data_IF_333660260107
#
_entry.id   IF_333660260107
#
_cell.length_a   1.000
_cell.length_b   1.000
_cell.length_c   1.000
_cell.angle_alpha   90.00
_cell.angle_beta   90.00
_cell.angle_gamma   90.00
#
_symmetry.space_group_name_H-M   'P 1'
#
loop_
_entity.id
_entity.type
_entity.pdbx_description
1 polymer ?
#
# COMPACT_ATOMS: atom_id res chain seq x y z
N UNK A 1 -48.77 14.85 38.41
CA UNK A 1 -47.69 14.03 37.99
C UNK A 1 -46.04 14.08 38.59
N UNK A 2 -45.80 13.61 39.15
CA UNK A 2 -44.49 13.66 39.52
C UNK A 2 -42.83 14.73 38.80
N UNK A 3 -42.30 15.19 39.28
CA UNK A 3 -41.03 15.90 38.90
C UNK A 3 -39.90 15.28 38.91
N UNK A 4 -38.66 15.15 38.01
CA UNK A 4 -37.52 14.94 38.41
C UNK A 4 -36.52 15.69 37.28
N UNK A 5 -35.81 16.60 37.98
CA UNK A 5 -34.22 16.97 37.66
C UNK A 5 -33.04 16.06 36.86
N UNK A 6 -32.69 16.52 36.31
CA UNK A 6 -30.94 16.12 35.60
C UNK A 6 -30.63 16.91 34.99
N UNK A 7 -30.03 17.90 35.12
CA UNK A 7 -29.07 18.76 33.92
C UNK A 7 -28.07 19.02 35.22
N UNK A 8 -27.31 18.69 35.24
CA UNK A 8 -25.92 18.87 35.97
C UNK A 8 -24.67 18.45 34.95
N UNK A 9 -24.15 19.04 34.34
CA UNK A 9 -22.50 19.64 34.49
C UNK A 9 -21.97 18.95 35.04
N UNK A 10 -20.27 19.57 34.46
CA UNK A 10 -19.51 19.96 34.80
C UNK A 10 -18.47 18.57 35.71
N UNK A 11 -17.54 18.04 35.37
CA UNK A 11 -16.43 17.73 35.89
C UNK A 11 -15.35 17.85 34.68
N UNK A 12 -14.73 19.07 34.82
CA UNK A 12 -13.40 20.04 36.12
C UNK A 12 -12.60 18.90 35.89
N UNK A 13 -11.42 19.25 34.68
CA UNK A 13 -10.14 18.49 35.05
C UNK A 13 -10.04 19.98 35.48
N UNK A 14 -8.80 19.26 36.78
CA UNK A 14 -8.21 19.58 37.84
C UNK A 14 -6.87 18.64 37.85
N UNK A 15 -5.32 19.57 37.19
CA UNK A 15 -4.08 20.03 38.42
C UNK A 15 -3.78 18.02 38.16
N UNK A 16 -1.94 18.35 38.46
CA UNK A 16 -1.00 18.78 38.15
C UNK A 16 -0.16 17.85 37.88
N UNK A 17 1.14 18.17 37.22
CA UNK A 17 2.59 18.87 37.68
C UNK A 17 3.25 17.49 38.75
N UNK A 18 4.29 17.44 38.17
CA UNK A 18 5.22 16.16 39.04
C UNK A 18 6.43 16.70 38.32
N UNK A 19 7.35 17.52 38.87
CA UNK A 19 8.52 18.42 38.67
C UNK A 19 9.12 17.10 39.34
N UNK A 20 11.14 17.44 38.98
CA UNK A 20 12.17 17.19 39.77
C UNK A 20 12.53 15.76 39.75
N UNK A 21 13.57 15.02 40.18
CA UNK A 21 15.00 15.50 39.89
C UNK A 21 15.17 14.23 40.39
N UNK A 22 16.86 13.70 39.84
CA UNK A 22 17.62 13.19 41.06
C UNK A 22 18.91 12.47 39.91
N UNK A 23 20.09 13.25 40.02
CA UNK A 23 21.43 12.38 39.48
C UNK A 23 21.62 11.53 40.48
N UNK A 24 22.40 10.80 39.90
CA UNK A 24 23.27 9.18 40.34
C UNK A 24 24.23 9.47 39.51
N UNK A 25 25.03 9.67 39.56
CA UNK A 25 26.56 9.24 39.07
C UNK A 25 26.74 7.54 39.67
N UNK A 26 27.27 6.66 39.02
CA UNK A 26 27.65 5.45 39.71
C UNK A 26 28.93 4.79 38.50
N UNK A 27 30.30 5.08 38.71
CA UNK A 27 31.06 4.03 38.31
C UNK A 27 31.39 2.79 38.00
N UNK A 28 31.71 2.29 37.19
CA UNK A 28 32.93 0.73 37.24
C UNK A 28 32.33 -0.23 37.79
N UNK A 29 32.20 -1.41 36.77
CA UNK A 29 32.49 -2.65 37.18
C UNK A 29 32.21 -3.63 36.21
N UNK A 30 32.17 -3.96 34.69
CA UNK A 30 32.51 -5.18 34.55
C UNK A 30 34.11 -5.75 34.23
N UNK A 31 34.13 -7.01 34.55
CA UNK A 31 35.65 -7.59 33.76
C UNK A 31 35.90 -7.80 32.61
N UNK A 32 37.22 -7.45 32.49
CA UNK A 32 38.27 -8.55 31.43
C UNK A 32 38.05 -10.04 31.37
N UNK A 33 37.79 -10.08 30.70
CA UNK A 33 38.43 -11.92 29.91
C UNK A 33 37.57 -12.88 29.40
N UNK A 34 37.10 -12.79 27.99
CA UNK A 34 36.60 -14.03 27.30
C UNK A 34 37.90 -14.39 27.42
N UNK A 35 37.54 -16.07 27.10
CA UNK A 35 38.77 -17.15 26.76
C UNK A 35 38.65 -17.51 24.73
N UNK A 36 39.69 -17.44 24.53
CA UNK A 36 39.49 -17.19 22.90
C UNK A 36 39.55 -19.38 22.71
N UNK A 37 38.74 -19.29 21.87
CA UNK A 37 38.50 -21.19 21.50
C UNK A 37 39.67 -21.60 20.65
N UNK A 38 40.80 -22.12 20.80
CA UNK A 38 42.39 -22.83 19.78
C UNK A 38 41.51 -23.21 18.28
N UNK A 39 41.81 -23.03 17.58
CA UNK A 39 41.39 -23.77 16.14
C UNK A 39 42.66 -24.62 15.65
N UNK A 40 42.61 -25.76 15.73
CA UNK A 40 43.95 -26.60 14.74
C UNK A 40 43.68 -26.66 13.40
N UNK A 41 44.94 -26.24 13.15
CA UNK A 41 45.28 -26.51 11.47
C UNK A 41 45.20 -27.49 11.00
N UNK A 42 44.38 -27.89 9.89
CA UNK A 42 44.28 -29.13 9.01
C UNK A 42 43.67 -28.72 7.89
N UNK A 43 44.54 -28.62 6.97
CA UNK A 43 44.51 -28.48 5.29
C UNK A 43 44.95 -29.38 4.40
N UNK A 44 44.07 -30.53 4.33
CA UNK A 44 44.91 -31.41 3.49
C UNK A 44 44.43 -31.52 1.94
N UNK A 45 45.15 -31.50 1.08
CA UNK A 45 44.89 -31.76 -0.31
C UNK A 45 43.75 -31.95 -0.91
N UNK A 46 43.28 -31.27 -1.69
CA UNK A 46 41.75 -31.79 -2.30
C UNK A 46 42.02 -30.91 -3.73
N UNK A 47 43.05 -31.55 -4.88
CA UNK A 47 42.74 -30.92 -6.41
C UNK A 47 41.05 -30.98 -6.72
N UNK A 48 39.88 -30.36 -6.89
CA UNK A 48 38.91 -30.46 -7.69
C UNK A 48 38.78 -29.17 -8.72
N UNK A 49 38.68 -29.75 -9.75
CA UNK A 49 38.58 -29.05 -11.76
C UNK A 49 36.99 -28.85 -11.12
N UNK A 50 36.14 -27.92 -11.86
CA UNK A 50 35.15 -27.08 -12.65
C UNK A 50 35.30 -25.51 -12.72
N UNK A 51 35.56 -25.46 -13.86
CA UNK A 51 34.97 -24.50 -15.17
C UNK A 51 34.72 -22.72 -14.92
N UNK A 52 34.65 -21.92 -15.94
CA UNK A 52 34.32 -20.75 -15.86
C UNK A 52 32.86 -20.28 -15.37
N UNK A 53 32.91 -19.23 -14.31
CA UNK A 53 31.73 -18.63 -14.22
C UNK A 53 31.02 -17.57 -15.16
N UNK A 54 29.81 -18.64 -15.54
CA UNK A 54 29.15 -17.26 -16.05
C UNK A 54 28.58 -16.62 -15.71
N UNK A 55 28.90 -14.96 -16.07
CA UNK A 55 28.77 -13.62 -15.31
C UNK A 55 27.30 -12.80 -15.57
N UNK A 56 26.46 -13.64 -16.05
CA UNK A 56 25.33 -13.25 -16.45
C UNK A 56 23.79 -12.96 -15.18
N UNK A 57 24.31 -13.50 -14.23
CA UNK A 57 23.15 -14.34 -12.68
C UNK A 57 23.01 -13.30 -11.59
N UNK A 58 23.60 -12.37 -12.03
CA UNK A 58 23.99 -11.31 -10.40
C UNK A 58 23.24 -10.22 -10.27
N UNK A 59 22.39 -9.62 -11.54
CA UNK A 59 21.83 -8.69 -11.69
C UNK A 59 20.65 -9.31 -11.05
N UNK A 60 19.82 -10.05 -10.58
CA UNK A 60 18.38 -10.58 -10.08
C UNK A 60 18.56 -10.79 -8.63
N UNK A 61 19.81 -10.73 -8.01
CA UNK A 61 20.26 -11.21 -6.30
C UNK A 61 20.08 -9.70 -6.05
N UNK A 62 20.47 -8.41 -6.41
CA UNK A 62 20.46 -7.14 -5.95
C UNK A 62 19.19 -6.30 -5.63
N UNK A 63 18.03 -6.46 -6.01
CA UNK A 63 16.86 -6.21 -6.31
C UNK A 63 16.16 -6.53 -4.84
N UNK A 64 16.56 -7.79 -3.96
CA UNK A 64 15.96 -8.36 -2.51
C UNK A 64 16.47 -7.70 -1.72
N UNK A 65 16.73 -6.88 -1.49
CA UNK A 65 17.16 -5.94 -0.15
C UNK A 65 16.22 -4.25 0.10
N UNK A 66 15.22 -3.90 -0.60
CA UNK A 66 14.52 -3.62 -0.01
C UNK A 66 12.85 -4.06 0.44
N UNK A 67 12.87 -4.14 1.74
CA UNK A 67 11.63 -4.41 2.09
C UNK A 67 10.35 -2.93 1.56
N UNK A 68 9.86 -3.66 0.36
CA UNK A 68 8.89 -2.69 -0.01
C UNK A 68 7.93 -4.13 -0.14
N UNK A 69 6.58 -3.75 1.01
CA UNK A 69 5.58 -3.90 1.52
C UNK A 69 5.16 -4.79 0.39
N UNK A 70 5.28 -6.42 0.31
CA UNK A 70 4.80 -7.11 -1.24
C UNK A 70 2.80 -7.01 -1.05
N UNK A 71 2.32 -6.46 -0.27
CA UNK A 71 0.71 -5.46 -0.25
C UNK A 71 0.89 -4.63 -1.82
N UNK A 72 1.95 -3.59 -1.93
CA UNK A 72 2.28 -2.49 -2.62
C UNK A 72 1.98 -2.70 -4.15
N UNK A 73 2.19 -3.86 -4.48
CA UNK A 73 3.30 -4.83 -6.43
C UNK A 73 1.70 -5.10 -6.42
N UNK A 74 0.52 -5.71 -5.74
CA UNK A 74 -0.39 -5.76 -6.82
C UNK A 74 -1.02 -4.53 -7.27
N UNK A 75 -1.33 -3.38 -6.51
CA UNK A 75 -1.85 -2.26 -7.14
C UNK A 75 -0.99 -1.41 -8.00
N UNK A 76 0.12 -1.91 -8.60
CA UNK A 76 1.35 -1.19 -9.63
C UNK A 76 1.02 -2.39 -10.32
N UNK A 77 1.00 -3.96 -10.43
CA UNK A 77 0.50 -5.02 -11.71
C UNK A 77 -0.63 -4.27 -12.04
N UNK A 78 -1.68 -4.16 -11.34
CA UNK A 78 -2.93 -3.76 -12.04
C UNK A 78 -3.40 -2.48 -12.69
N UNK A 79 -2.78 -1.35 -12.60
CA UNK A 79 -2.13 -0.41 -12.86
C UNK A 79 -0.95 -0.67 -14.56
N UNK A 80 -0.32 -1.45 -14.19
CA UNK A 80 -0.14 -1.66 -15.49
C UNK A 80 -0.30 -2.52 -16.45
N UNK A 81 -1.21 -3.49 -16.09
CA UNK A 81 -1.94 -4.53 -16.92
C UNK A 81 -2.92 -3.39 -17.67
N UNK A 82 -3.50 -2.41 -16.46
CA UNK A 82 -4.69 -1.92 -17.35
C UNK A 82 -4.53 -0.69 -18.46
N UNK A 83 -2.71 -0.35 -18.17
CA UNK A 83 -2.27 0.52 -19.54
C UNK A 83 -1.84 -0.62 -20.81
N UNK A 84 -1.92 -1.36 -20.15
CA UNK A 84 -1.74 -2.31 -21.67
C UNK A 84 -3.01 -2.97 -22.23
N UNK A 85 -3.67 -3.06 -21.52
CA UNK A 85 -4.91 -3.70 -21.94
C UNK A 85 -6.13 -2.78 -22.64
N UNK A 86 -6.21 -1.39 -21.84
CA UNK A 86 -7.06 -0.29 -22.42
C UNK A 86 -6.61 0.76 -22.62
N UNK A 87 -6.99 1.52 -23.44
CA UNK A 87 -7.02 2.96 -23.72
C UNK A 87 -7.89 3.40 -22.49
N UNK A 88 -7.27 4.28 -21.58
CA UNK A 88 -7.59 4.79 -20.28
C UNK A 88 -8.01 6.06 -20.64
N UNK A 89 -7.35 6.86 -21.20
CA UNK A 89 -8.23 8.12 -21.76
C UNK A 89 -9.22 8.18 -22.15
N UNK A 90 -9.86 6.93 -23.01
CA UNK A 90 -10.87 7.15 -23.85
C UNK A 90 -11.89 6.32 -22.78
N UNK A 91 -11.30 5.61 -22.15
CA UNK A 91 -12.14 5.17 -20.74
C UNK A 91 -12.78 5.77 -19.93
N UNK A 92 -11.38 6.92 -19.38
CA UNK A 92 -12.08 7.85 -18.39
C UNK A 92 -12.88 8.95 -18.90
N UNK A 93 -13.21 9.56 -20.17
CA UNK A 93 -13.63 10.38 -20.80
C UNK A 93 -15.01 10.02 -20.94
N UNK A 94 -15.44 8.52 -21.33
CA UNK A 94 -16.64 7.90 -22.04
C UNK A 94 -17.60 8.52 -20.89
N UNK A 95 -18.76 8.54 -21.08
CA UNK A 95 -19.67 8.66 -20.04
C UNK A 95 -20.65 7.56 -19.69
N UNK A 96 -20.49 7.59 -17.97
CA UNK A 96 -21.11 6.52 -17.38
C UNK A 96 -21.85 7.64 -16.22
N UNK A 97 -22.86 6.29 -15.36
CA UNK A 97 -23.66 6.81 -14.22
C UNK A 97 -22.84 6.29 -12.78
N UNK A 98 -23.35 7.34 -12.20
CA UNK A 98 -22.43 7.33 -11.10
C UNK A 98 -23.05 5.51 -10.18
N UNK A 99 -21.39 4.85 -9.88
CA UNK A 99 -21.87 3.15 -9.38
C UNK A 99 -21.33 2.31 -10.68
N UNK A 100 -20.89 3.19 -11.90
CA UNK A 100 -21.12 1.92 -13.07
C UNK A 100 -19.43 1.79 -13.09
N UNK A 101 -19.36 0.43 -13.52
CA UNK A 101 -17.68 0.28 -13.44
C UNK A 101 -17.47 0.68 -14.95
N UNK A 102 -16.18 1.12 -14.75
CA UNK A 102 -15.31 1.63 -15.80
C UNK A 102 -14.32 0.55 -16.53
N UNK A 103 -13.47 -0.05 -15.78
CA UNK A 103 -12.38 -1.30 -15.41
C UNK A 103 -12.13 -2.05 -14.36
N UNK A 104 -11.74 -3.06 -14.81
CA UNK A 104 -12.04 -3.39 -16.02
C UNK A 104 -13.73 -4.24 -16.30
N UNK A 105 -13.68 -4.63 -17.52
CA UNK A 105 -15.33 -5.33 -17.92
C UNK A 105 -16.29 -6.72 -16.98
N UNK A 106 -17.06 -6.07 -16.83
CA UNK A 106 -17.34 -7.29 -15.79
C UNK A 106 -17.75 -8.65 -15.86
N UNK A 107 -16.90 -9.72 -15.88
CA UNK A 107 -16.43 -10.62 -16.02
C UNK A 107 -15.74 -11.05 -14.76
N UNK A 108 -16.10 -13.00 -14.56
CA UNK A 108 -15.60 -13.43 -13.49
C UNK A 108 -14.16 -13.46 -13.67
N UNK A 109 -13.62 -13.68 -15.14
CA UNK A 109 -12.63 -14.02 -15.93
C UNK A 109 -11.36 -12.81 -15.16
N UNK A 110 -12.23 -11.44 -15.63
CA UNK A 110 -11.28 -10.28 -15.47
C UNK A 110 -11.22 -9.94 -13.65
N UNK A 111 -11.93 -10.39 -13.27
CA UNK A 111 -12.55 -9.73 -11.63
C UNK A 111 -11.39 -10.64 -10.57
N UNK A 112 -11.07 -11.89 -11.01
CA UNK A 112 -9.78 -12.92 -11.12
C UNK A 112 -8.91 -12.07 -11.30
N UNK A 113 -8.39 -11.88 -12.69
CA UNK A 113 -7.40 -11.62 -13.38
C UNK A 113 -6.23 -9.88 -12.59
N UNK A 114 -7.11 -9.22 -12.27
CA UNK A 114 -6.95 -7.82 -12.02
C UNK A 114 -6.94 -7.72 -10.51
N UNK A 115 -8.40 -8.23 -9.80
CA UNK A 115 -7.93 -8.03 -8.64
C UNK A 115 -8.73 -6.92 -7.80
N UNK A 116 -8.07 -5.68 -8.76
CA UNK A 116 -9.15 -4.54 -8.32
C UNK A 116 -10.09 -3.91 -9.48
N UNK A 117 -10.55 -3.07 -9.29
CA UNK A 117 -11.78 -2.41 -10.22
C UNK A 117 -11.54 -0.62 -10.19
N UNK A 118 -11.97 0.23 -10.73
CA UNK A 118 -12.39 1.35 -11.27
C UNK A 118 -13.59 1.42 -11.75
N UNK A 119 -14.61 2.36 -10.37
CA UNK A 119 -15.85 2.48 -10.79
C UNK A 119 -15.98 3.84 -10.93
N UNK A 120 -16.73 4.75 -11.64
CA UNK A 120 -17.23 5.97 -11.80
C UNK A 120 -18.09 6.76 -10.40
N UNK A 121 -17.24 7.67 -9.85
CA UNK A 121 -18.20 8.38 -8.93
C UNK A 121 -19.38 9.14 -9.62
N UNK A 122 -19.92 10.42 -9.07
CA UNK A 122 -20.41 11.42 -9.21
C UNK A 122 -19.38 12.72 -10.39
N UNK A 123 -20.26 13.09 -11.02
CA UNK A 123 -20.08 13.96 -12.25
C UNK A 123 -20.11 15.57 -11.33
N UNK A 124 -18.78 16.29 -10.75
CA UNK A 124 -19.01 17.38 -10.22
C UNK A 124 -18.80 18.33 -11.22
N UNK A 125 -19.54 19.20 -11.22
CA UNK A 125 -19.62 20.81 -11.57
C UNK A 125 -19.73 20.22 -13.30
N UNK A 126 -20.35 19.43 -14.26
CA UNK A 126 -20.38 18.86 -15.21
C UNK A 126 -18.89 19.12 -16.11
N UNK A 127 -18.11 18.56 -15.52
CA UNK A 127 -16.35 18.81 -15.45
C UNK A 127 -15.33 17.31 -15.55
N UNK A 128 -16.14 17.63 -13.86
CA UNK A 128 -14.83 16.48 -12.41
C UNK A 128 -15.25 15.05 -12.42
N UNK A 129 -15.06 14.12 -13.01
CA UNK A 129 -15.74 12.95 -12.98
C UNK A 129 -14.79 12.21 -11.90
N UNK A 130 -15.58 11.96 -10.51
CA UNK A 130 -14.74 10.86 -9.59
C UNK A 130 -14.35 9.42 -10.13
N UNK A 131 -13.30 8.92 -9.88
CA UNK A 131 -12.48 7.59 -10.27
C UNK A 131 -12.45 7.07 -8.67
N UNK A 132 -13.48 5.85 -8.32
CA UNK A 132 -12.94 5.83 -7.22
C UNK A 132 -12.36 4.18 -7.51
N UNK A 133 -11.42 3.69 -6.90
CA UNK A 133 -10.20 2.59 -6.58
C UNK A 133 -11.45 1.44 -5.78
N UNK A 134 -11.11 0.30 -6.09
CA UNK A 134 -12.05 -0.96 -5.11
C UNK A 134 -11.17 -1.79 -5.32
N UNK A 135 -11.44 -3.17 -4.28
CA UNK A 135 -10.85 -4.09 -4.45
C UNK A 135 -12.35 -4.88 -4.85
N UNK A 136 -11.41 -6.52 -5.97
CA UNK A 136 -13.01 -7.10 -5.61
C UNK A 136 -12.80 -7.99 -4.57
N UNK A 137 -14.10 -8.68 -4.37
CA UNK A 137 -14.27 -10.20 -3.42
C UNK A 137 -13.03 -11.04 -3.78
N UNK A 138 -13.01 -11.45 -4.81
CA UNK A 138 -12.27 -12.52 -5.79
C UNK A 138 -11.01 -12.16 -5.62
N UNK A 139 -10.36 -10.93 -5.06
CA UNK A 139 -8.61 -10.88 -4.74
C UNK A 139 -7.95 -12.26 -4.42
N UNK A 140 -6.93 -12.61 -4.81
CA UNK A 140 -6.03 -13.60 -4.40
C UNK A 140 -4.89 -13.07 -3.58
N UNK A 141 -4.61 -11.97 -3.83
CA UNK A 141 -3.18 -11.22 -2.94
C UNK A 141 -3.72 -10.83 -1.58
N UNK A 142 -2.84 -11.82 -0.26
CA UNK A 142 -2.98 -11.96 0.81
C UNK A 142 -3.29 -10.38 1.71
N UNK A 143 -2.49 -8.95 1.34
CA UNK A 143 -2.91 -7.94 1.49
C UNK A 143 -4.29 -7.09 0.83
N UNK A 144 -4.69 -8.13 0.08
CA UNK A 144 -5.99 -7.39 -0.54
C UNK A 144 -6.95 -7.92 0.14
N UNK A 145 -7.19 -9.28 0.41
CA UNK A 145 -7.79 -10.60 1.17
C UNK A 145 -7.73 -9.18 2.24
N UNK A 146 -7.23 -9.12 3.33
CA UNK A 146 -6.81 -8.80 4.78
C UNK A 146 -7.42 -7.67 4.60
N UNK A 147 -7.61 -6.55 3.56
CA UNK A 147 -8.38 -5.04 3.53
C UNK A 147 -9.43 -5.26 3.32
N UNK A 148 -9.82 -6.20 2.42
CA UNK A 148 -11.28 -6.47 2.35
C UNK A 148 -12.46 -7.07 3.62
N UNK A 149 -12.00 -7.81 4.15
CA UNK A 149 -12.25 -7.95 5.44
C UNK A 149 -11.85 -7.39 6.55
N UNK A 150 -11.47 -6.10 6.79
CA UNK A 150 -11.37 -4.96 7.47
C UNK A 150 -12.64 -4.08 7.13
N UNK A 151 -12.82 -3.65 5.87
CA UNK A 151 -13.49 -2.73 5.49
C UNK A 151 -14.54 -3.33 4.64
N UNK A 152 -14.37 -4.43 3.94
CA UNK A 152 -15.58 -5.18 2.96
C UNK A 152 -15.03 -4.68 1.64
N UNK A 153 -16.05 -5.25 0.69
CA UNK A 153 -16.00 -4.96 -0.78
C UNK A 153 -16.16 -3.86 -1.55
N UNK A 154 -17.13 -3.14 -1.01
CA UNK A 154 -18.05 -1.49 -1.71
C UNK A 154 -17.09 -0.17 -1.10
N UNK A 155 -15.57 -0.79 0.46
CA UNK A 155 -14.89 -0.12 0.64
C UNK A 155 -14.02 0.83 -0.90
N UNK A 156 -13.76 1.97 -0.26
CA UNK A 156 -13.09 2.55 -1.41
C UNK A 156 -11.44 2.88 -1.07
N UNK A 157 -11.05 2.46 -1.78
CA UNK A 157 -9.07 2.16 -1.61
C UNK A 157 -8.48 3.72 -1.92
N UNK A 158 -8.92 4.10 -2.75
CA UNK A 158 -8.26 5.79 -3.23
C UNK A 158 -9.34 5.77 -4.05
N UNK A 159 -9.61 7.45 -4.13
CA UNK A 159 -10.59 8.29 -5.00
C UNK A 159 -9.77 9.30 -5.80
N UNK A 160 -10.06 9.74 -6.85
CA UNK A 160 -9.78 10.61 -7.49
C UNK A 160 -10.55 11.24 -8.32
N UNK A 161 -10.01 12.92 -8.34
CA UNK A 161 -11.30 13.69 -9.56
C UNK A 161 -10.40 13.55 -11.09
N UNK A 162 -10.93 13.43 -11.88
CA UNK A 162 -10.44 12.87 -13.46
C UNK A 162 -11.08 14.37 -14.32
N UNK A 163 -10.42 15.83 -14.50
CA UNK A 163 -11.31 16.12 -15.92
C UNK A 163 -11.54 15.69 -16.68
N UNK A 164 -12.68 16.05 -17.10
CA UNK A 164 -13.00 15.06 -18.17
C UNK A 164 -12.77 15.82 -19.74
N UNK A 165 -12.75 17.08 -19.32
CA UNK A 165 -12.96 18.68 -20.63
C UNK A 165 -10.91 18.78 -20.68
N UNK A 166 -9.97 18.09 -19.97
CA UNK A 166 -8.58 18.28 -20.15
C UNK A 166 -8.39 18.22 -21.74
N UNK A 167 -7.21 19.61 -22.13
CA UNK A 167 -6.99 19.83 -23.40
C UNK A 167 -6.30 18.71 -23.72
N UNK A 168 -5.56 17.60 -22.53
CA UNK A 168 -4.20 16.90 -23.13
C UNK A 168 -4.94 15.64 -22.25
N UNK A 169 -5.68 14.38 -22.42
CA UNK A 169 -6.45 13.58 -21.53
C UNK A 169 -4.86 12.50 -21.58
N UNK A 170 -4.50 12.58 -21.91
CA UNK A 170 -2.92 11.51 -21.84
C UNK A 170 -2.46 12.00 -20.54
N UNK A 171 -1.91 12.93 -20.68
CA UNK A 171 -1.18 13.65 -19.41
C UNK A 171 -1.96 13.49 -17.86
N UNK A 172 -3.31 14.19 -17.96
CA UNK A 172 -4.16 14.08 -16.89
C UNK A 172 -4.61 12.69 -16.26
N UNK A 173 -4.85 11.73 -17.62
CA UNK A 173 -4.70 9.43 -17.08
C UNK A 173 -3.19 9.68 -15.88
N UNK A 174 -1.90 10.35 -16.64
CA UNK A 174 -1.08 9.85 -15.59
C UNK A 174 -1.51 10.56 -14.43
N UNK A 175 -1.28 11.53 -14.82
CA UNK A 175 -1.27 12.42 -13.48
C UNK A 175 -2.54 11.55 -11.96
N UNK A 176 -3.54 11.18 -12.83
CA UNK A 176 -4.36 10.97 -11.97
C UNK A 176 -4.11 9.09 -11.03
N UNK A 177 -3.64 8.07 -12.47
CA UNK A 177 -3.38 7.29 -12.31
C UNK A 177 -2.00 6.86 -11.30
N UNK A 178 -0.95 7.79 -11.09
CA UNK A 178 -0.08 8.44 -10.33
C UNK A 178 -0.61 8.51 -8.66
N UNK A 179 -1.64 9.65 -8.60
CA UNK A 179 -2.01 9.78 -7.31
C UNK A 179 -2.72 8.52 -6.81
N UNK A 180 -3.82 7.80 -7.86
CA UNK A 180 -4.60 6.66 -7.19
C UNK A 180 -3.67 5.42 -6.85
N UNK A 181 -2.61 5.27 -7.25
CA UNK A 181 -1.50 4.49 -7.14
C UNK A 181 -0.90 4.74 -5.58
N UNK A 182 -0.33 5.77 -5.55
CA UNK A 182 -0.01 6.43 -4.04
C UNK A 182 -0.94 6.58 -2.68
N UNK A 183 -1.80 6.92 -3.15
CA UNK A 183 -3.09 6.54 -2.34
C UNK A 183 -3.16 5.18 -1.58
N UNK A 184 -3.72 4.08 -2.60
CA UNK A 184 -3.96 3.05 -2.69
C UNK A 184 -2.59 2.40 -1.84
N UNK A 185 -1.19 2.40 -2.23
CA UNK A 185 0.23 1.96 -1.59
C UNK A 185 -0.22 2.38 -0.08
N UNK A 186 -0.32 3.82 0.49
CA UNK A 186 -0.86 4.25 1.59
C UNK A 186 -2.02 3.23 2.03
N UNK A 187 -3.01 3.17 1.80
CA UNK A 187 -4.22 2.85 2.29
C UNK A 187 -3.65 1.45 2.92
N UNK A 188 -3.15 0.20 1.96
CA UNK A 188 -2.61 -0.85 2.19
C UNK A 188 -1.63 -1.15 3.25
N UNK A 189 -0.71 0.03 3.09
CA UNK A 189 0.61 0.23 4.49
C UNK A 189 -0.19 0.41 5.61
N UNK A 190 -1.51 0.74 6.53
CA UNK A 190 -2.11 0.75 7.47
C UNK A 190 -2.94 0.02 7.90
#
# INVERSE_FOLDING_TARGET
MAPNWALDMAMSKRLCINTASEDISRDSFFPSTIPQPNFPQIFNHLLFFCSPLNTKETLTKLNSLRPHPVMSRAVADFFKKARKEFNLAKKFRSIFSPGSRILPSRTSKNDTKFQLRIDAGELINNRYRQLILQVNSQATTPGLRDWVKKYGTHAKLAEERFDTLAEDPEAEVERVVESLEGQAKTSLKN
#
